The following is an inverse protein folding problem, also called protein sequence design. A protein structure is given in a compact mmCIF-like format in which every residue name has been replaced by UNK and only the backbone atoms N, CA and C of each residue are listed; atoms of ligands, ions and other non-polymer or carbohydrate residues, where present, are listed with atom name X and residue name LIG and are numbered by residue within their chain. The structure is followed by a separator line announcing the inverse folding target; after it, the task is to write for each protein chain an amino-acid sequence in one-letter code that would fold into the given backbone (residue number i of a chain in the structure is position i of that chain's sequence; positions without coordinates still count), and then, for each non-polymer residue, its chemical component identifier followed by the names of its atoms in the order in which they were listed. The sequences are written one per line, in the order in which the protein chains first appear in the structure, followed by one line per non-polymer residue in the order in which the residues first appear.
data_IF_942749816474
#
_entry.id   IF_942749816474
#
_cell.length_a   1.000
_cell.length_b   1.000
_cell.length_c   1.000
_cell.angle_alpha   90.00
_cell.angle_beta   90.00
_cell.angle_gamma   90.00
#
_symmetry.space_group_name_H-M   'P 1'
#
loop_
_entity.id
_entity.type
_entity.pdbx_description
1 polymer ?
#
# COMPACT_ATOMS: atom_id res chain seq x y z
N UNK A 1 -45.57 38.34 15.64
CA UNK A 1 -44.55 38.13 15.41
C UNK A 1 -43.92 37.21 14.47
N UNK A 2 -44.35 36.23 13.52
CA UNK A 2 -44.97 34.55 13.37
C UNK A 2 -43.84 33.96 13.82
N UNK A 3 -44.02 33.17 13.36
CA UNK A 3 -42.88 31.79 14.24
C UNK A 3 -42.09 31.10 12.76
N UNK A 4 -42.97 31.49 11.53
CA UNK A 4 -41.93 31.44 10.18
C UNK A 4 -41.01 32.18 10.44
N UNK A 5 -40.97 33.67 11.01
CA UNK A 5 -39.97 34.67 10.98
C UNK A 5 -38.72 34.01 12.17
N UNK A 6 -38.93 33.38 13.16
CA UNK A 6 -38.06 32.68 14.17
C UNK A 6 -37.45 31.61 14.05
N UNK A 7 -38.05 30.92 12.64
CA UNK A 7 -37.41 29.72 12.40
C UNK A 7 -36.29 30.13 11.37
N UNK A 8 -36.45 31.19 10.39
CA UNK A 8 -35.93 31.42 9.40
C UNK A 8 -34.38 32.49 10.18
N UNK A 9 -34.68 32.95 11.07
CA UNK A 9 -33.32 33.72 11.33
C UNK A 9 -32.67 32.62 12.61
N UNK A 10 -33.20 31.47 12.77
CA UNK A 10 -32.44 30.25 13.24
C UNK A 10 -31.54 30.09 12.48
N UNK A 11 -32.20 29.73 11.14
CA UNK A 11 -31.48 28.76 10.17
C UNK A 11 -29.92 29.69 9.82
N UNK A 12 -30.29 31.17 9.82
CA UNK A 12 -29.29 32.30 9.39
C UNK A 12 -28.26 31.54 10.82
N UNK A 13 -28.35 31.65 11.80
CA UNK A 13 -27.58 32.05 12.59
C UNK A 13 -26.87 30.47 12.85
N UNK A 14 -27.43 29.37 12.79
CA UNK A 14 -26.85 28.38 12.51
C UNK A 14 -26.24 27.84 11.50
N UNK A 15 -26.22 28.40 10.51
CA UNK A 15 -25.49 28.80 9.07
C UNK A 15 -23.79 29.38 9.26
N UNK A 16 -24.35 30.66 9.84
CA UNK A 16 -22.69 31.21 10.21
C UNK A 16 -22.07 30.51 11.44
N UNK A 17 -22.65 29.79 12.48
CA UNK A 17 -22.17 29.10 13.38
C UNK A 17 -20.74 27.98 13.08
N UNK A 18 -21.97 27.61 11.91
CA UNK A 18 -20.72 26.23 10.95
C UNK A 18 -19.77 26.84 9.78
N UNK A 19 -19.95 28.27 9.47
CA UNK A 19 -19.31 28.62 8.62
C UNK A 19 -18.01 29.23 9.60
N UNK A 20 -18.19 30.12 10.74
CA UNK A 20 -17.43 30.42 11.65
C UNK A 20 -16.33 28.87 12.01
N UNK A 21 -17.25 28.14 12.39
CA UNK A 21 -16.21 27.08 12.90
C UNK A 21 -15.34 26.40 11.94
N UNK A 22 -15.82 25.86 10.60
CA UNK A 22 -14.94 25.87 9.24
C UNK A 22 -13.43 26.25 9.10
N UNK A 23 -13.82 28.16 8.98
CA UNK A 23 -12.80 29.40 9.11
C UNK A 23 -11.95 29.28 10.48
N UNK A 24 -12.20 28.80 11.58
CA UNK A 24 -11.15 28.69 13.13
C UNK A 24 -10.75 27.52 13.19
N UNK A 25 -11.18 26.00 12.26
CA UNK A 25 -10.85 24.86 12.66
C UNK A 25 -10.08 24.60 11.21
N UNK A 26 -9.96 24.63 10.32
CA UNK A 26 -9.74 24.86 8.90
C UNK A 26 -8.69 25.14 8.50
N UNK A 27 -7.67 25.80 9.46
CA UNK A 27 -6.49 26.16 8.93
C UNK A 27 -5.53 25.39 9.52
N UNK A 28 -4.43 24.71 8.44
CA UNK A 28 -3.57 24.07 9.09
C UNK A 28 -2.53 24.64 9.79
N UNK A 29 -2.28 24.11 11.05
CA UNK A 29 -0.72 24.38 11.36
C UNK A 29 0.72 24.07 10.70
N UNK A 30 0.63 25.11 9.91
CA UNK A 30 2.62 24.29 9.36
C UNK A 30 3.08 24.68 10.80
N UNK A 31 3.80 23.02 10.68
CA UNK A 31 4.77 22.65 11.53
C UNK A 31 6.20 22.89 11.00
N UNK A 32 6.90 24.00 12.36
CA UNK A 32 8.07 24.50 11.46
C UNK A 32 9.49 23.24 11.40
N UNK A 33 10.49 23.79 10.37
CA UNK A 33 11.62 24.03 10.33
C UNK A 33 12.63 22.98 10.87
N UNK A 34 12.58 21.76 10.59
CA UNK A 34 13.62 21.18 11.35
C UNK A 34 15.07 21.68 11.09
N UNK A 35 15.87 22.09 13.10
CA UNK A 35 17.00 22.67 13.36
C UNK A 35 18.05 21.65 12.73
N UNK A 36 18.83 22.13 11.86
CA UNK A 36 20.18 20.92 11.14
C UNK A 36 21.42 21.42 12.64
N UNK A 37 21.82 20.29 12.78
CA UNK A 37 22.98 20.22 13.87
C UNK A 37 24.29 20.17 13.05
N UNK A 38 25.17 21.12 13.34
CA UNK A 38 26.34 20.79 12.81
C UNK A 38 27.27 20.10 13.72
N UNK A 39 28.14 19.10 12.59
CA UNK A 39 28.82 18.41 13.38
C UNK A 39 30.07 18.77 13.88
N UNK A 40 30.63 19.00 14.85
CA UNK A 40 32.02 19.68 15.39
C UNK A 40 32.60 18.66 15.13
N UNK A 41 34.18 19.17 14.47
CA UNK A 41 35.24 18.56 13.83
C UNK A 41 36.00 17.95 15.15
N UNK A 42 36.12 16.83 15.31
CA UNK A 42 36.84 16.24 16.56
C UNK A 42 38.40 15.77 15.98
N UNK A 43 39.52 16.78 16.47
CA UNK A 43 41.08 16.91 16.26
C UNK A 43 41.26 15.09 17.33
N UNK A 44 42.55 14.72 16.84
CA UNK A 44 42.96 13.57 17.39
C UNK A 44 43.07 12.08 17.11
N UNK A 45 43.87 11.59 15.88
CA UNK A 45 44.11 9.98 15.55
C UNK A 45 45.07 9.97 16.38
N UNK A 46 44.44 8.74 17.60
CA UNK A 46 45.79 7.95 18.39
C UNK A 46 45.14 6.75 17.78
N UNK A 47 46.32 5.97 17.37
CA UNK A 47 46.36 4.87 16.68
C UNK A 47 46.18 3.98 18.25
N UNK A 48 45.47 2.53 18.86
CA UNK A 48 45.73 1.92 19.49
C UNK A 48 46.81 0.81 19.00
N UNK A 49 47.80 0.48 19.91
CA UNK A 49 47.73 -0.91 19.75
C UNK A 49 47.06 -1.74 19.92
N UNK A 50 47.14 -3.11 19.84
CA UNK A 50 46.42 -3.88 19.87
C UNK A 50 46.82 -4.60 21.44
N UNK A 51 48.02 -4.25 22.53
CA UNK A 51 48.29 -5.25 23.53
C UNK A 51 47.31 -4.52 24.89
N UNK A 52 46.47 -4.01 25.00
CA UNK A 52 45.87 -2.96 25.79
C UNK A 52 44.61 -3.62 26.17
N UNK A 53 44.08 -4.15 24.81
CA UNK A 53 42.17 -4.44 25.06
C UNK A 53 42.36 -5.78 25.41
N UNK A 54 42.84 -6.57 25.28
CA UNK A 54 43.09 -8.15 25.98
C UNK A 54 43.15 -8.47 26.86
N UNK A 55 43.87 -7.57 28.20
CA UNK A 55 44.19 -7.43 29.10
C UNK A 55 42.79 -6.88 30.08
N UNK A 56 42.20 -6.05 29.69
CA UNK A 56 40.87 -5.22 30.43
C UNK A 56 39.43 -6.18 29.97
N UNK A 57 39.67 -6.71 28.46
CA UNK A 57 38.41 -7.50 28.19
C UNK A 57 38.59 -8.97 29.02
N UNK A 58 39.73 -9.27 29.54
CA UNK A 58 40.20 -10.53 30.31
C UNK A 58 38.87 -10.38 32.28
N UNK A 59 40.06 -9.04 32.17
CA UNK A 59 39.40 -8.41 33.86
C UNK A 59 37.97 -8.14 34.05
N UNK A 60 37.48 -7.58 32.82
CA UNK A 60 35.92 -7.40 32.72
C UNK A 60 34.86 -8.92 32.76
N UNK A 61 35.90 -9.67 32.35
CA UNK A 61 34.90 -11.38 32.40
C UNK A 61 34.76 -12.12 33.50
N UNK A 62 34.60 -11.12 35.05
CA UNK A 62 34.59 -11.57 35.65
C UNK A 62 32.92 -11.35 36.73
N UNK A 63 32.02 -10.55 36.32
CA UNK A 63 30.88 -10.17 36.79
C UNK A 63 29.74 -9.71 36.05
N UNK A 64 29.70 -10.90 35.13
CA UNK A 64 27.78 -11.41 34.78
C UNK A 64 27.12 -11.66 35.58
N UNK A 65 26.26 -10.61 36.35
CA UNK A 65 24.98 -11.10 36.59
C UNK A 65 24.16 -11.34 35.27
N UNK A 66 23.31 -12.84 35.74
CA UNK A 66 22.37 -13.16 34.74
C UNK A 66 21.15 -12.74 35.15
N UNK A 67 20.52 -11.41 35.38
CA UNK A 67 19.62 -10.50 35.48
C UNK A 67 19.80 -9.60 34.62
N UNK A 68 20.94 -9.03 33.59
CA UNK A 68 21.01 -7.98 32.94
C UNK A 68 20.47 -8.84 31.50
N UNK A 69 20.46 -9.88 31.23
CA UNK A 69 20.51 -10.74 29.58
C UNK A 69 18.91 -10.53 29.76
N UNK A 70 18.27 -11.21 30.79
CA UNK A 70 16.91 -11.36 30.91
C UNK A 70 15.89 -9.79 31.13
N UNK A 71 16.21 -8.96 31.32
CA UNK A 71 16.01 -7.62 30.90
C UNK A 71 15.81 -7.36 29.82
N UNK A 72 17.20 -7.10 28.87
CA UNK A 72 17.38 -6.79 27.71
C UNK A 72 16.29 -7.93 26.70
N UNK A 73 16.16 -8.64 27.11
CA UNK A 73 15.36 -10.17 26.07
C UNK A 73 13.70 -9.12 26.68
N UNK A 74 13.31 -9.14 27.97
CA UNK A 74 11.98 -8.57 27.83
C UNK A 74 11.57 -7.44 27.74
N UNK A 75 12.89 -6.15 27.59
CA UNK A 75 12.43 -5.22 27.00
C UNK A 75 12.42 -5.36 25.28
N UNK A 76 12.99 -6.23 25.05
CA UNK A 76 12.92 -6.58 23.03
C UNK A 76 11.50 -6.95 22.65
N UNK A 77 10.98 -7.81 23.80
CA UNK A 77 9.53 -8.58 23.91
C UNK A 77 8.18 -7.07 23.95
N UNK A 78 8.99 -6.83 24.73
CA UNK A 78 7.73 -5.18 25.16
C UNK A 78 7.81 -4.88 24.03
N UNK A 79 8.91 -4.06 23.18
CA UNK A 79 8.89 -3.17 22.06
C UNK A 79 7.78 -4.07 20.61
N UNK A 80 8.71 -5.34 21.13
CA UNK A 80 8.01 -6.19 19.97
C UNK A 80 6.42 -6.44 20.09
N UNK A 81 5.80 -6.14 21.16
CA UNK A 81 4.48 -6.71 21.61
C UNK A 81 3.75 -4.82 21.64
N UNK A 82 4.25 -4.21 22.30
CA UNK A 82 4.32 -2.48 22.30
C UNK A 82 3.87 -2.10 20.65
N UNK A 83 4.47 -3.04 19.75
CA UNK A 83 3.91 -2.56 17.92
C UNK A 83 2.75 -3.30 17.75
N UNK A 84 1.88 -3.93 18.65
CA UNK A 84 0.81 -4.48 18.70
C UNK A 84 -0.59 -3.45 19.25
N UNK A 85 -0.14 -2.23 19.11
CA UNK A 85 -1.33 -1.27 19.86
C UNK A 85 -1.82 -0.89 18.28
N UNK A 86 -2.90 -1.53 18.36
CA UNK A 86 -4.18 -0.62 17.05
C UNK A 86 -3.52 -0.91 15.48
N UNK A 87 -4.65 -1.13 14.60
CA UNK A 87 -4.55 -1.15 13.64
C UNK A 87 -4.28 0.23 13.00
N UNK A 88 -3.11 1.45 12.85
CA UNK A 88 -3.43 1.83 11.78
C UNK A 88 -3.59 2.15 10.84
N UNK A 89 -4.54 1.91 10.00
CA UNK A 89 -4.92 1.68 8.83
C UNK A 89 -3.46 1.84 7.89
N UNK A 90 -2.67 0.81 6.92
CA UNK A 90 -1.87 1.31 6.22
C UNK A 90 -1.86 1.78 4.90
N UNK A 91 -1.38 3.09 5.01
CA UNK A 91 -1.32 3.97 3.95
C UNK A 91 -0.44 3.36 3.00
N UNK A 92 -0.06 2.43 2.94
CA UNK A 92 0.90 1.85 1.54
C UNK A 92 -0.05 0.98 0.63
N UNK A 93 0.05 1.49 -0.48
CA UNK A 93 -0.65 1.10 -1.27
C UNK A 93 -2.12 2.14 -1.50
N UNK A 94 -2.42 2.88 -1.20
CA UNK A 94 -3.48 3.95 -1.26
C UNK A 94 -2.94 4.64 -2.46
N UNK A 95 -3.98 5.04 -3.05
CA UNK A 95 -3.70 5.78 -4.24
C UNK A 95 -4.17 7.39 -4.38
N UNK A 96 -3.40 8.02 -5.16
CA UNK A 96 -3.48 9.55 -4.67
C UNK A 96 -4.71 10.14 -5.07
N UNK A 97 -5.50 9.39 -5.87
CA UNK A 97 -6.80 9.97 -6.01
C UNK A 97 -7.71 9.03 -6.55
N UNK A 98 -9.14 9.40 -5.66
CA UNK A 98 -10.11 8.18 -5.94
C UNK A 98 -10.67 7.62 -7.28
N UNK A 99 -10.61 9.10 -8.00
CA UNK A 99 -11.06 9.30 -9.06
C UNK A 99 -10.53 7.77 -10.24
N UNK A 100 -11.33 7.11 -10.97
CA UNK A 100 -11.02 6.48 -12.41
C UNK A 100 -11.89 6.55 -13.40
N UNK A 101 -11.31 6.44 -14.33
CA UNK A 101 -12.45 6.16 -16.14
C UNK A 101 -12.15 4.51 -15.88
N UNK A 102 -11.23 4.00 -15.61
CA UNK A 102 -11.52 2.57 -16.32
C UNK A 102 -10.62 1.39 -15.26
N UNK A 103 -11.26 0.68 -14.91
CA UNK A 103 -10.94 -1.15 -13.84
C UNK A 103 -10.82 -2.01 -14.93
N UNK A 104 -9.98 -2.35 -15.01
CA UNK A 104 -8.97 -3.85 -15.66
C UNK A 104 -8.91 -4.87 -14.67
N UNK A 105 -9.60 -6.22 -14.81
CA UNK A 105 -10.17 -7.34 -13.86
C UNK A 105 -9.23 -8.74 -14.44
N UNK A 106 -8.53 -9.51 -13.33
CA UNK A 106 -8.08 -10.47 -14.00
C UNK A 106 -8.68 -11.19 -12.77
N UNK A 107 -9.28 -12.52 -12.05
CA UNK A 107 -9.09 -13.79 -11.44
C UNK A 107 -8.07 -14.23 -11.55
N UNK A 108 -8.04 -14.98 -10.28
CA UNK A 108 -7.05 -16.22 -10.19
C UNK A 108 -8.40 -17.36 -9.60
N UNK A 109 -8.58 -18.31 -9.90
CA UNK A 109 -9.88 -18.89 -8.90
C UNK A 109 -8.79 -20.55 -9.66
N UNK A 110 -9.13 -21.37 -8.02
CA UNK A 110 -8.37 -22.52 -7.63
C UNK A 110 -9.52 -23.54 -8.54
N UNK A 111 -8.69 -24.72 -8.76
CA UNK A 111 -9.13 -25.66 -9.70
C UNK A 111 -10.90 -26.41 -8.89
N UNK A 112 -11.12 -27.15 -9.88
CA UNK A 112 -12.38 -27.57 -9.64
C UNK A 112 -12.50 -28.62 -8.54
N UNK A 113 -13.41 -27.88 -7.30
CA UNK A 113 -13.70 -28.95 -6.33
C UNK A 113 -12.43 -28.22 -4.64
N UNK A 114 -11.14 -27.43 -5.59
CA UNK A 114 -10.40 -26.70 -4.48
C UNK A 114 -10.70 -25.25 -4.13
N UNK A 115 -9.94 -25.19 -3.22
CA UNK A 115 -9.93 -23.69 -2.81
C UNK A 115 -8.59 -22.88 -2.69
N UNK A 116 -8.67 -21.76 -2.91
CA UNK A 116 -7.10 -21.27 -2.52
C UNK A 116 -7.30 -20.53 -0.88
N UNK A 117 -6.20 -21.10 -0.12
CA UNK A 117 -5.47 -20.93 1.17
C UNK A 117 -5.15 -19.85 1.37
N UNK A 118 -5.40 -18.94 2.92
CA UNK A 118 -5.02 -17.92 3.03
C UNK A 118 -3.49 -17.63 3.27
N UNK A 119 -2.88 -18.73 3.83
CA UNK A 119 -1.34 -18.69 3.46
C UNK A 119 -0.10 -18.82 2.33
N UNK A 120 -1.43 -19.87 1.77
CA UNK A 120 -0.17 -19.72 0.57
C UNK A 120 -0.45 -18.30 -0.41
N UNK A 121 -1.82 -18.02 -0.50
CA UNK A 121 -2.32 -16.64 -1.22
C UNK A 121 -0.68 -15.25 -0.82
N UNK A 122 -0.61 -15.36 0.71
CA UNK A 122 0.48 -14.40 1.16
C UNK A 122 1.45 -14.91 0.67
N UNK A 123 2.49 -16.29 1.03
CA UNK A 123 3.75 -16.53 0.01
C UNK A 123 3.85 -16.17 -1.16
N UNK A 124 2.22 -16.18 -1.79
CA UNK A 124 2.42 -16.54 -3.32
C UNK A 124 2.30 -14.98 -4.17
N UNK A 125 1.77 -13.81 -3.21
CA UNK A 125 1.93 -12.74 -3.32
C UNK A 125 3.26 -12.08 -2.70
N UNK A 126 3.58 -12.66 -2.12
CA UNK A 126 5.03 -11.42 -1.87
C UNK A 126 5.95 -12.21 -2.64
N UNK A 127 6.11 -13.87 -3.64
CA UNK A 127 6.92 -13.98 -4.54
C UNK A 127 7.06 -13.41 -5.43
N UNK A 128 5.48 -12.97 -6.01
CA UNK A 128 4.84 -12.32 -7.03
C UNK A 128 5.63 -10.77 -6.82
N UNK A 129 5.97 -10.20 -5.42
CA UNK A 129 6.82 -9.02 -5.52
C UNK A 129 5.13 -7.81 -5.26
N UNK A 130 4.56 -8.16 -4.24
CA UNK A 130 3.30 -7.84 -3.57
C UNK A 130 3.35 -7.30 -2.35
N UNK A 131 2.80 -6.08 -2.10
CA UNK A 131 2.68 -6.10 -0.35
C UNK A 131 1.83 -5.48 0.06
N UNK A 132 1.55 -6.37 1.33
CA UNK A 132 0.35 -6.25 2.05
C UNK A 132 0.62 -4.82 2.46
N UNK A 133 -0.90 -4.21 2.36
CA UNK A 133 -1.23 -2.42 2.60
C UNK A 133 -2.96 -2.00 2.67
N UNK A 134 -2.80 -0.57 2.46
CA UNK A 134 -3.81 -0.31 2.51
C UNK A 134 -5.21 -0.79 2.14
N UNK A 135 -6.72 -0.84 2.91
CA UNK A 135 -7.53 -1.68 2.89
C UNK A 135 -7.76 -3.14 3.24
N UNK A 136 -6.17 -3.62 3.73
CA UNK A 136 -5.69 -5.11 3.61
C UNK A 136 -5.65 -5.51 2.71
N UNK A 137 -5.54 -5.53 1.68
CA UNK A 137 -5.12 -5.81 0.87
C UNK A 137 -3.69 -5.72 0.01
N UNK A 138 -3.08 -6.70 -1.07
CA UNK A 138 -2.01 -6.48 -1.75
C UNK A 138 -1.96 -5.81 -3.00
N UNK A 139 -1.07 -5.02 -2.87
CA UNK A 139 -0.61 -3.94 -3.83
C UNK A 139 0.91 -4.18 -4.81
N UNK A 140 1.12 -3.86 -5.85
CA UNK A 140 1.72 -3.88 -6.56
C UNK A 140 2.46 -2.43 -6.92
N UNK A 141 3.45 -2.03 -6.07
CA UNK A 141 3.41 -0.66 -5.90
C UNK A 141 4.71 -0.14 -7.40
N UNK A 142 4.92 0.92 -7.47
CA UNK A 142 5.66 1.46 -8.46
C UNK A 142 7.18 1.35 -7.91
N UNK A 143 8.38 0.54 -8.81
CA UNK A 143 9.61 -0.06 -8.70
C UNK A 143 10.10 1.34 -8.16
N UNK A 144 10.77 1.25 -6.80
CA UNK A 144 11.67 2.23 -6.36
C UNK A 144 10.86 3.74 -5.96
N UNK A 145 9.79 3.86 -6.15
CA UNK A 145 8.80 5.05 -5.99
C UNK A 145 7.29 4.72 -5.08
N UNK A 146 7.42 3.49 -4.53
CA UNK A 146 6.09 3.26 -3.45
C UNK A 146 4.91 4.38 -2.99
N UNK A 147 5.43 5.56 -2.49
CA UNK A 147 4.74 6.86 -2.71
C UNK A 147 4.18 7.20 -3.24
N UNK A 148 4.17 6.96 -5.13
CA UNK A 148 3.45 7.14 -6.22
C UNK A 148 2.19 6.06 -6.30
N UNK A 149 1.75 5.28 -4.99
CA UNK A 149 0.73 4.21 -5.11
C UNK A 149 0.84 3.22 -5.83
N UNK A 150 -0.57 2.12 -5.32
CA UNK A 150 -0.61 1.14 -6.88
C UNK A 150 -0.70 1.42 -7.96
N UNK A 151 0.42 0.01 -8.61
CA UNK A 151 -0.28 0.33 -10.37
C UNK A 151 -1.57 -1.02 -10.09
N UNK A 152 -0.92 -1.80 -9.79
CA UNK A 152 -2.67 -2.94 -9.42
C UNK A 152 -2.52 -3.19 -8.24
N UNK A 153 -3.54 -3.81 -7.96
CA UNK A 153 -3.67 -4.53 -6.53
C UNK A 153 -4.93 -5.94 -6.23
N UNK A 154 -4.87 -6.48 -5.40
CA UNK A 154 -5.00 -8.14 -5.37
C UNK A 154 -5.98 -8.37 -4.15
N UNK A 155 -6.92 -8.29 -4.09
CA UNK A 155 -8.36 -8.66 -3.23
C UNK A 155 -8.88 -10.30 -3.37
N UNK A 156 -9.36 -10.39 -2.33
CA UNK A 156 -10.27 -11.49 -2.46
C UNK A 156 -12.05 -11.43 -3.05
N UNK A 157 -12.35 -12.60 -3.78
CA UNK A 157 -14.01 -11.99 -3.85
C UNK A 157 -14.80 -11.89 -3.17
N UNK A 158 -14.45 -12.71 -2.00
CA UNK A 158 -15.49 -13.03 -0.49
C UNK A 158 -15.37 -11.72 0.07
N UNK A 159 -16.92 -11.24 0.43
CA UNK A 159 -16.81 -10.10 1.68
C UNK A 159 -15.95 -10.53 2.50
N UNK A 160 -15.31 -9.37 3.11
CA UNK A 160 -15.13 -8.21 3.05
C UNK A 160 -14.43 -7.52 1.56
N UNK A 161 -13.30 -8.84 1.15
CA UNK A 161 -12.22 -8.58 0.27
C UNK A 161 -11.30 -7.95 0.49
N UNK A 162 -11.16 -7.92 2.20
CA UNK A 162 -9.91 -8.06 2.83
C UNK A 162 -9.29 -9.27 2.98
N UNK A 163 -8.05 -9.54 3.28
CA UNK A 163 -7.27 -10.80 4.11
C UNK A 163 -6.80 -9.97 5.19
N UNK A 164 -7.43 -10.55 6.41
CA UNK A 164 -7.37 -10.50 7.44
C UNK A 164 -6.33 -11.06 8.02
N UNK A 165 -5.29 -10.79 8.17
CA UNK A 165 -3.42 -11.37 8.46
C UNK A 165 -3.80 -11.84 10.02
N UNK A 166 -4.73 -11.41 11.26
CA UNK A 166 -4.95 -12.14 11.82
C UNK A 166 -5.81 -13.53 11.74
N UNK A 167 -6.33 -13.93 11.08
CA UNK A 167 -7.09 -14.90 11.07
C UNK A 167 -7.06 -15.85 9.68
N UNK A 168 -5.77 -15.06 8.99
CA UNK A 168 -5.51 -15.76 7.49
C UNK A 168 -5.24 -17.36 6.70
N UNK A 169 -5.03 -17.99 8.26
CA UNK A 169 -5.16 -19.47 8.48
C UNK A 169 -6.01 -19.80 8.00
N UNK A 170 -7.11 -19.53 8.85
CA UNK A 170 -8.86 -20.06 8.39
C UNK A 170 -8.93 -19.57 7.39
N UNK A 171 -8.53 -18.65 6.33
CA UNK A 171 -8.88 -17.89 5.01
C UNK A 171 -8.92 -18.87 4.26
N UNK A 172 -10.08 -19.22 3.39
CA UNK A 172 -10.43 -20.52 1.96
C UNK A 172 -11.34 -19.51 1.32
N UNK A 173 -11.09 -19.14 0.14
CA UNK A 173 -11.78 -18.60 -0.98
C UNK A 173 -11.58 -18.90 -2.56
N UNK A 174 -12.29 -19.76 -3.14
CA UNK A 174 -12.80 -19.85 -4.67
C UNK A 174 -11.87 -18.79 -5.29
N UNK A 175 -11.45 -17.66 -5.29
CA UNK A 175 -10.85 -17.08 -5.94
C UNK A 175 -10.62 -15.80 -5.26
N UNK A 176 -9.11 -15.09 -6.01
CA UNK A 176 -8.52 -13.98 -5.65
C UNK A 176 -9.21 -12.92 -7.19
N UNK A 177 -9.24 -11.50 -7.02
CA UNK A 177 -9.54 -10.49 -8.15
C UNK A 177 -8.12 -9.45 -8.13
N UNK A 178 -7.47 -9.58 -9.39
CA UNK A 178 -6.83 -8.55 -9.40
C UNK A 178 -7.33 -6.96 -10.11
N UNK A 179 -7.07 -6.25 -9.77
CA UNK A 179 -7.70 -4.83 -10.56
C UNK A 179 -6.29 -3.80 -10.41
N UNK A 180 -6.36 -3.28 -11.59
CA UNK A 180 -5.64 -2.50 -12.56
C UNK A 180 -6.53 -1.02 -12.49
N UNK A 181 -6.66 0.03 -11.96
CA UNK A 181 -7.46 1.37 -12.08
C UNK A 181 -6.64 1.78 -12.14
N UNK A 182 -7.24 2.91 -13.72
CA UNK A 182 -6.77 3.89 -14.33
C UNK A 182 -7.69 4.73 -14.04
N UNK A 183 -6.57 6.06 -14.30
CA UNK A 183 -5.22 6.08 -14.49
C UNK A 183 -4.34 5.48 -13.56
N UNK A 184 -3.37 5.24 -14.08
CA UNK A 184 -2.17 4.27 -13.13
C UNK A 184 -1.11 5.48 -12.74
N UNK A 185 -0.08 5.21 -11.65
CA UNK A 185 0.88 6.32 -11.65
C UNK A 185 2.07 6.48 -13.17
N UNK A 186 1.76 5.21 -13.71
CA UNK A 186 2.33 5.16 -14.74
C UNK A 186 1.43 4.31 -15.90
N UNK A 187 1.78 4.23 -17.02
CA UNK A 187 1.07 4.10 -18.74
C UNK A 187 0.44 3.04 -18.30
N UNK A 188 -0.69 2.89 -18.58
CA UNK A 188 -1.54 1.74 -18.43
C UNK A 188 -0.93 0.82 -19.08
N UNK A 189 -0.66 0.39 -20.57
CA UNK A 189 0.26 -0.28 -21.40
C UNK A 189 0.80 -1.10 -20.20
N UNK A 190 2.19 -0.12 -19.40
CA UNK A 190 3.01 -0.56 -18.83
C UNK A 190 2.79 -1.27 -17.37
N UNK A 191 1.49 -0.95 -17.09
CA UNK A 191 0.85 -1.97 -15.63
C UNK A 191 0.34 -2.81 -16.22
N UNK A 192 -0.22 -2.63 -16.98
CA UNK A 192 -0.88 -4.07 -17.95
C UNK A 192 0.25 -5.02 -18.17
N UNK A 193 1.37 -4.67 -18.67
CA UNK A 193 3.01 -5.72 -18.71
C UNK A 193 3.30 -6.20 -17.82
N UNK A 194 3.13 -5.37 -15.83
CA UNK A 194 3.54 -5.86 -14.66
C UNK A 194 2.54 -6.67 -14.29
N UNK A 195 0.98 -6.06 -14.91
CA UNK A 195 -0.20 -7.13 -13.91
C UNK A 195 -0.01 -8.62 -14.40
N UNK A 196 -0.21 -8.95 -15.95
CA UNK A 196 -0.32 -9.81 -16.63
C UNK A 196 0.65 -11.34 -16.12
N UNK A 197 2.24 -10.64 -15.97
CA UNK A 197 2.85 -12.12 -15.69
C UNK A 197 3.08 -12.12 -14.16
N UNK A 198 2.44 -10.97 -13.36
CA UNK A 198 2.39 -11.13 -11.97
C UNK A 198 0.86 -12.20 -11.58
N UNK A 199 0.17 -11.91 -12.35
CA UNK A 199 -1.22 -12.91 -12.28
C UNK A 199 -0.61 -14.26 -12.72
N UNK A 200 0.15 -14.59 -14.17
CA UNK A 200 0.37 -15.58 -14.11
C UNK A 200 1.75 -16.13 -13.20
N UNK A 201 2.42 -16.00 -12.64
CA UNK A 201 3.65 -16.59 -11.81
C UNK A 201 2.65 -16.59 -10.28
N UNK A 202 1.39 -15.88 -9.79
CA UNK A 202 0.38 -15.99 -9.05
C UNK A 202 -0.28 -17.50 -9.12
N UNK A 203 -0.66 -17.17 -9.98
CA UNK A 203 -1.34 -18.52 -10.23
C UNK A 203 -0.90 -19.72 -10.51
N UNK A 204 0.56 -20.00 -10.79
CA UNK A 204 1.68 -21.02 -10.84
C UNK A 204 2.03 -21.51 -9.55
N UNK A 205 2.00 -20.35 -8.71
CA UNK A 205 2.06 -20.63 -7.27
C UNK A 205 0.98 -21.03 -6.35
N UNK A 206 -0.07 -21.28 -7.17
CA UNK A 206 -1.88 -21.59 -6.00
C UNK A 206 -1.99 -22.54 -6.74
N UNK A 207 -1.46 -23.20 -8.10
CA UNK A 207 -2.32 -24.05 -9.06
C UNK A 207 -3.44 -23.71 -9.43
N UNK A 208 -3.21 -22.31 -9.62
CA UNK A 208 -4.58 -21.85 -9.77
C UNK A 208 -4.38 -21.54 -11.45
N UNK A 209 -6.16 -21.04 -11.76
CA UNK A 209 -6.46 -20.61 -13.50
C UNK A 209 -6.59 -18.97 -13.42
N UNK A 210 -5.89 -18.30 -13.97
CA UNK A 210 -6.15 -17.44 -14.51
C UNK A 210 -7.29 -17.21 -15.58
N UNK A 211 -8.52 -16.00 -14.78
CA UNK A 211 -9.48 -15.97 -15.73
C UNK A 211 -9.60 -14.51 -16.21
N UNK A 212 -10.35 -14.09 -16.98
CA UNK A 212 -10.77 -12.54 -17.42
C UNK A 212 -11.99 -12.16 -16.91
N UNK A 213 -12.23 -11.40 -17.01
CA UNK A 213 -13.70 -10.57 -16.40
C UNK A 213 -15.05 -11.58 -16.49
N UNK A 214 -14.86 -12.36 -17.57
CA UNK A 214 -16.56 -12.81 -17.81
C UNK A 214 -16.00 -14.46 -17.11
N UNK A 215 -15.17 -14.32 -16.21
CA UNK A 215 -14.57 -15.56 -15.73
C UNK A 215 -14.45 -16.61 -16.24
N UNK A 216 -13.72 -16.52 -18.09
CA UNK A 216 -13.46 -17.56 -19.02
C UNK A 216 -11.85 -17.35 -18.66
N UNK A 217 -11.29 -18.73 -19.14
CA UNK A 217 -9.98 -19.09 -18.90
C UNK A 217 -9.08 -18.04 -19.71
N UNK A 218 -8.12 -17.57 -19.24
CA UNK A 218 -7.39 -15.86 -19.95
C UNK A 218 -6.60 -16.76 -21.11
N UNK A 219 -7.44 -16.73 -22.43
CA UNK A 219 -6.72 -16.95 -23.61
C UNK A 219 -5.74 -16.03 -24.97
N UNK A 220 -4.79 -16.34 -25.21
CA UNK A 220 -3.96 -15.46 -26.19
C UNK A 220 -4.76 -14.18 -26.77
N UNK A 221 -5.78 -14.62 -27.58
CA UNK A 221 -6.97 -13.57 -28.39
C UNK A 221 -7.08 -12.13 -26.91
N UNK A 222 -7.41 -13.14 -25.67
CA UNK A 222 -8.28 -12.00 -25.16
C UNK A 222 -6.93 -10.93 -24.37
N UNK A 223 -5.89 -11.80 -24.30
CA UNK A 223 -4.41 -11.00 -23.71
C UNK A 223 -4.18 -9.55 -24.95
N UNK A 224 -4.00 -9.98 -26.10
CA UNK A 224 -4.09 -8.85 -27.02
C UNK A 224 -4.86 -8.02 -27.11
N UNK A 225 -5.85 -8.04 -27.05
CA UNK A 225 -7.11 -7.40 -27.21
C UNK A 225 -7.18 -6.60 -26.03
N UNK A 226 -6.63 -6.55 -24.89
CA UNK A 226 -6.65 -5.95 -23.25
C UNK A 226 -5.54 -5.15 -23.70
N UNK A 227 -4.35 -6.09 -23.92
CA UNK A 227 -3.41 -4.94 -24.63
C UNK A 227 -3.32 -3.46 -25.86
N UNK A 228 -3.64 -4.15 -26.47
CA UNK A 228 -4.59 -2.84 -27.82
C UNK A 228 -5.74 -2.00 -26.54
N UNK A 229 -6.47 -2.38 -25.61
CA UNK A 229 -7.65 -1.28 -24.92
C UNK A 229 -6.14 -0.62 -24.22
N UNK A 230 -5.17 -1.02 -23.75
CA UNK A 230 -4.76 -0.45 -23.14
C UNK A 230 -3.77 0.78 -23.54
N UNK A 231 -2.97 0.35 -24.91
CA UNK A 231 -2.48 1.07 -25.89
C UNK A 231 -3.45 2.38 -26.61
N UNK A 232 -4.73 1.75 -26.43
CA UNK A 232 -5.52 3.35 -26.63
C UNK A 232 -6.00 3.94 -25.75
N UNK A 233 -6.31 3.43 -24.66
CA UNK A 233 -6.11 4.58 -23.33
C UNK A 233 -5.38 5.04 -23.38
N UNK A 234 -3.72 4.89 -23.38
CA UNK A 234 -2.78 5.54 -23.87
C UNK A 234 -2.65 7.01 -24.03
N UNK A 235 -3.01 6.87 -25.60
CA UNK A 235 -3.28 7.28 -26.43
C UNK A 235 -4.31 8.46 -26.27
N UNK A 236 -5.56 7.94 -25.86
CA UNK A 236 -6.91 9.19 -25.22
C UNK A 236 -6.00 10.22 -24.27
N UNK A 237 -5.44 9.87 -23.89
CA UNK A 237 -4.72 10.57 -22.48
C UNK A 237 -3.16 11.08 -23.12
N UNK A 238 -2.63 10.96 -23.50
CA UNK A 238 -1.56 11.84 -24.01
C UNK A 238 -1.80 12.76 -24.96
N UNK A 239 -2.75 12.89 -25.84
CA UNK A 239 -3.49 13.51 -27.01
C UNK A 239 -3.40 15.23 -25.95
N UNK A 240 -2.60 15.87 -26.43
CA UNK A 240 -2.76 17.29 -26.46
C UNK A 240 -4.20 17.92 -26.35
N UNK A 241 -5.31 18.68 -25.97
CA UNK A 241 -6.11 18.93 -26.55
C UNK A 241 -6.17 19.86 -27.56
N UNK A 242 -6.67 19.40 -28.69
CA UNK A 242 -6.54 19.76 -29.97
C UNK A 242 -6.71 21.76 -29.89
N UNK A 243 -5.75 22.19 -30.18
CA UNK A 243 -5.76 24.01 -30.05
C UNK A 243 -6.29 23.82 -31.40
N UNK A 244 -7.62 24.38 -31.04
CA UNK A 244 -8.55 25.35 -32.65
C UNK A 244 -6.66 26.10 -33.56
N UNK A 245 -6.54 25.56 -35.00
CA UNK A 245 -5.56 25.98 -35.77
C UNK A 245 -6.28 27.81 -35.82
N UNK A 246 -5.40 28.40 -36.16
CA UNK A 246 -5.71 29.88 -36.25
C UNK A 246 -6.41 29.68 -37.42
N UNK A 247 -7.89 30.22 -37.61
CA UNK A 247 -8.13 30.68 -38.85
C UNK A 247 -7.61 32.10 -39.39
N UNK A 248 -7.02 31.63 -40.05
CA UNK A 248 -5.76 32.77 -41.05
C UNK A 248 -7.58 33.00 -42.44
#
# INVERSE_FOLDING_TARGET
MSDVWLLRIGIVVAGLALMAAIYFFGRPRNRGQGRRLRPEERDGRLEPTLGSQIEDELAAAQDFSSDSVVQSEMELLDRTVGSTSAQAASELGKRASEDFDKIVTLYIAARAGEKLRGPDIVVAAEKAGMTYGHMNVFHRLVDGHPERGPVFSVANIMKPGSFEMAEIHALETPAIAFFLTLPAPIQALDAWEKMLPTAQRMAELLDGVVLDEQRNALGRQRIAHLRDEMRAYDRQHEAPPLTRSPRW
#
